data_IF_420629191835
#
_entry.id   IF_420629191835
#
_cell.length_a   1.000
_cell.length_b   1.000
_cell.length_c   1.000
_cell.angle_alpha   90.00
_cell.angle_beta   90.00
_cell.angle_gamma   90.00
#
_symmetry.space_group_name_H-M   'P 1'
#
loop_
_entity.id
_entity.type
_entity.pdbx_description
1 polymer ?
#
# COMPACT_ATOMS: atom_id res chain seq x y z
N UNK A 1 6.01 49.57 -9.94
CA UNK A 1 5.11 48.10 -10.34
C UNK A 1 4.24 48.08 -9.24
N UNK A 2 2.99 47.76 -9.66
CA UNK A 2 2.23 47.81 -7.93
C UNK A 2 2.53 46.02 -7.88
N UNK A 3 2.76 46.06 -6.12
CA UNK A 3 3.13 44.66 -5.63
C UNK A 3 1.70 43.74 -5.80
N UNK A 4 2.52 42.56 -6.12
CA UNK A 4 1.66 41.67 -6.47
C UNK A 4 0.24 41.08 -5.51
N UNK A 5 -0.43 40.24 -5.22
CA UNK A 5 -1.42 40.34 -4.48
C UNK A 5 -0.96 39.32 -3.19
N UNK A 6 -1.20 39.11 -1.87
CA UNK A 6 -0.42 37.98 -1.39
C UNK A 6 -0.92 36.64 -2.06
N UNK A 7 0.05 35.44 -1.77
CA UNK A 7 -0.25 33.96 -2.57
C UNK A 7 0.27 34.08 -4.13
N UNK A 8 0.63 35.21 -4.44
CA UNK A 8 0.85 35.47 -6.19
C UNK A 8 2.32 36.25 -6.05
N UNK A 9 2.76 35.97 -7.45
CA UNK A 9 4.21 36.74 -7.90
C UNK A 9 3.92 37.25 -9.34
N UNK A 10 4.88 38.00 -9.64
CA UNK A 10 4.57 38.86 -11.01
C UNK A 10 5.97 37.73 -11.66
N UNK A 11 5.68 37.69 -13.17
CA UNK A 11 6.37 36.96 -13.86
C UNK A 11 6.19 37.66 -15.29
N UNK A 12 7.49 38.59 -15.80
CA UNK A 12 7.60 38.71 -17.15
C UNK A 12 6.33 39.05 -17.63
N UNK A 13 5.55 40.19 -17.00
CA UNK A 13 4.20 40.82 -17.68
C UNK A 13 2.40 40.30 -17.25
N UNK A 14 2.80 39.17 -16.28
CA UNK A 14 1.26 38.40 -15.63
C UNK A 14 1.93 38.05 -14.31
N UNK A 15 0.63 37.83 -13.53
CA UNK A 15 0.35 37.93 -12.22
C UNK A 15 0.40 35.77 -12.24
N UNK A 16 1.46 35.35 -11.52
CA UNK A 16 1.20 33.66 -11.53
C UNK A 16 0.71 33.61 -9.66
N UNK A 17 0.04 32.27 -9.42
CA UNK A 17 -0.56 31.81 -8.22
C UNK A 17 1.03 31.13 -7.60
N UNK A 18 1.01 31.12 -6.17
CA UNK A 18 1.65 30.41 -5.60
C UNK A 18 1.82 29.41 -5.88
N UNK A 19 2.94 28.30 -6.34
CA UNK A 19 2.34 26.53 -5.82
C UNK A 19 1.63 26.53 -4.17
N UNK A 20 0.61 25.90 -4.15
CA UNK A 20 -0.02 25.45 -3.03
C UNK A 20 0.69 24.50 -2.21
N UNK A 21 1.17 24.54 -0.61
CA UNK A 21 2.00 23.94 -0.13
C UNK A 21 0.91 22.73 -0.08
N UNK A 22 1.16 21.53 0.29
CA UNK A 22 0.73 20.24 -0.38
C UNK A 22 0.20 20.21 -2.29
N UNK A 23 0.44 21.24 -2.67
CA UNK A 23 0.33 20.54 -3.87
C UNK A 23 1.52 19.77 -4.76
N UNK A 24 1.68 19.40 -4.19
CA UNK A 24 3.30 18.29 -4.48
C UNK A 24 2.93 17.36 -5.45
N UNK A 25 3.77 16.92 -6.61
CA UNK A 25 3.81 16.24 -7.43
C UNK A 25 3.23 14.57 -6.97
N UNK A 26 1.87 14.52 -7.35
CA UNK A 26 1.21 13.21 -6.85
C UNK A 26 1.93 11.79 -7.11
N UNK A 27 2.41 11.36 -6.41
CA UNK A 27 3.10 9.72 -7.02
C UNK A 27 1.66 9.06 -7.31
N UNK A 28 2.38 8.69 -8.69
CA UNK A 28 1.51 7.20 -9.67
C UNK A 28 0.88 7.08 -8.90
N UNK A 29 -0.18 6.27 -8.93
CA UNK A 29 -1.38 5.06 -7.89
C UNK A 29 -0.03 4.04 -8.44
N UNK A 30 0.00 3.72 -9.83
CA UNK A 30 0.94 2.45 -10.55
C UNK A 30 2.21 2.36 -9.67
N UNK A 31 2.46 3.76 -9.29
CA UNK A 31 4.16 3.68 -8.32
C UNK A 31 3.68 2.70 -6.75
N UNK A 32 2.64 3.76 -6.24
CA UNK A 32 2.45 3.34 -4.86
C UNK A 32 1.54 1.52 -5.11
N UNK A 33 1.25 0.83 -6.12
CA UNK A 33 0.70 -0.27 -6.27
C UNK A 33 2.00 -1.38 -6.38
N UNK A 34 3.41 -0.58 -7.19
CA UNK A 34 4.42 -1.27 -7.16
C UNK A 34 5.53 -1.65 -6.30
N UNK A 35 5.38 -0.49 -5.25
CA UNK A 35 5.96 -1.17 -4.28
C UNK A 35 5.22 -1.58 -3.17
N UNK A 36 3.77 -1.72 -2.94
CA UNK A 36 3.01 -2.10 -2.03
C UNK A 36 3.35 -3.51 -2.76
N UNK A 37 3.32 -4.23 -3.72
CA UNK A 37 3.41 -5.52 -4.52
C UNK A 37 4.77 -5.71 -4.34
N UNK A 38 5.96 -5.19 -4.49
CA UNK A 38 7.23 -5.39 -3.86
C UNK A 38 7.18 -5.61 -2.45
N UNK A 39 6.87 -4.61 -1.76
CA UNK A 39 7.11 -5.12 0.15
C UNK A 39 6.20 -6.43 0.30
N UNK A 40 5.37 -7.00 -0.11
CA UNK A 40 4.36 -8.05 -0.10
C UNK A 40 5.22 -9.24 -0.67
N UNK A 41 6.23 -8.93 -1.59
CA UNK A 41 6.72 -10.34 -2.37
C UNK A 41 7.98 -10.68 -1.71
N UNK A 42 8.44 -9.48 -1.10
CA UNK A 42 9.83 -9.25 -0.39
C UNK A 42 9.33 -10.25 0.98
N UNK A 43 8.50 -9.81 1.84
CA UNK A 43 8.21 -11.15 3.07
C UNK A 43 7.75 -12.20 2.79
N UNK A 44 7.13 -12.83 1.54
CA UNK A 44 6.87 -14.07 0.81
C UNK A 44 8.44 -14.81 0.96
N UNK A 45 9.20 -14.12 0.20
CA UNK A 45 10.36 -14.94 -0.03
C UNK A 45 11.45 -14.62 1.09
N UNK A 46 11.60 -13.62 2.16
CA UNK A 46 11.92 -13.51 3.20
C UNK A 46 12.18 -13.85 4.14
N UNK A 47 10.65 -14.01 4.75
CA UNK A 47 9.19 -13.83 5.88
C UNK A 47 9.42 -12.44 6.45
N UNK A 48 8.12 -12.07 6.93
CA UNK A 48 7.67 -11.07 7.85
C UNK A 48 8.08 -11.73 9.24
N UNK A 49 9.00 -11.38 10.04
CA UNK A 49 9.83 -12.16 11.22
C UNK A 49 8.91 -12.84 12.09
N UNK A 50 8.24 -13.49 12.30
CA UNK A 50 7.63 -14.77 13.01
C UNK A 50 6.12 -13.69 13.86
N UNK A 51 5.37 -13.41 12.80
CA UNK A 51 3.39 -13.94 13.34
C UNK A 51 2.71 -15.00 12.77
N UNK A 52 3.51 -16.18 12.86
CA UNK A 52 2.55 -17.31 12.81
C UNK A 52 1.46 -17.27 13.76
N UNK A 53 0.53 -16.69 13.14
CA UNK A 53 -0.88 -17.09 13.33
C UNK A 53 -0.97 -18.65 12.80
N UNK A 54 0.01 -19.63 13.02
CA UNK A 54 -0.54 -21.01 12.36
C UNK A 54 -2.02 -21.72 12.93
N UNK A 55 -2.46 -21.24 11.90
CA UNK A 55 -4.00 -22.05 11.98
C UNK A 55 -3.71 -23.78 12.26
N UNK A 56 -3.69 -24.78 13.00
CA UNK A 56 -3.59 -25.88 12.42
C UNK A 56 -3.99 -26.60 11.70
N UNK A 57 -3.67 -27.50 10.52
CA UNK A 57 -4.02 -27.46 9.62
C UNK A 57 -5.34 -29.01 10.35
N UNK A 58 -6.27 -28.73 10.12
CA UNK A 58 -7.42 -29.78 10.05
C UNK A 58 -7.01 -30.92 10.01
N UNK A 59 -6.98 -31.55 11.25
CA UNK A 59 -6.94 -32.93 11.24
C UNK A 59 -7.68 -34.27 11.15
N UNK A 60 -7.51 -34.83 9.76
CA UNK A 60 -8.49 -35.68 9.24
C UNK A 60 -9.01 -36.31 10.61
N UNK A 61 -9.92 -36.42 11.14
CA UNK A 61 -10.47 -37.18 11.61
C UNK A 61 -10.58 -38.41 10.93
N UNK A 62 -10.13 -39.63 11.74
CA UNK A 62 -10.37 -40.92 11.16
C UNK A 62 -11.86 -41.72 11.40
N UNK A 63 -12.08 -41.63 10.06
CA UNK A 63 -13.87 -42.11 10.20
C UNK A 63 -13.54 -43.85 10.60
N UNK A 64 -13.98 -43.51 11.99
CA UNK A 64 -14.56 -44.96 12.55
C UNK A 64 -14.92 -45.79 11.49
N UNK A 65 -14.30 -47.40 11.24
CA UNK A 65 -14.77 -48.27 10.19
C UNK A 65 -15.39 -49.27 11.61
N UNK A 66 -17.06 -48.99 11.33
CA UNK A 66 -17.79 -50.07 12.19
C UNK A 66 -17.90 -51.71 11.26
N UNK A 67 -17.31 -52.51 12.11
CA UNK A 67 -16.84 -53.88 11.73
C UNK A 67 -18.38 -54.07 11.40
N UNK A 68 -18.77 -55.05 10.59
CA UNK A 68 -20.18 -55.88 9.63
C UNK A 68 -20.55 -56.95 11.53
N UNK A 69 -21.33 -56.74 11.58
CA UNK A 69 -21.94 -57.58 13.00
C UNK A 69 -22.13 -59.18 12.05
N UNK A 70 -21.51 -60.29 12.55
CA UNK A 70 -22.18 -61.78 11.75
C UNK A 70 -23.36 -62.16 12.66
#
# INVERSE_FOLDING_TARGET
>A
MSKAPNGFHYVRGHIRRNPKPGSGKRMSGWMIAGLAAGIWLWGQVFGFGEASSTTPPAQPQPAVSTPAAR
#
